data_IF_891223788310
#
_entry.id   IF_891223788310
#
_cell.length_a   1.000
_cell.length_b   1.000
_cell.length_c   1.000
_cell.angle_alpha   90.00
_cell.angle_beta   90.00
_cell.angle_gamma   90.00
#
_symmetry.space_group_name_H-M   'P 1'
#
loop_
_entity.id
_entity.type
_entity.pdbx_description
1 polymer ?
#
# COMPACT_ATOMS: atom_id res chain seq x y z
N UNK A 1 4.90 -17.36 6.95
CA UNK A 1 4.20 -16.48 7.06
C UNK A 1 4.67 -15.06 6.92
N UNK A 2 4.62 -14.46 5.48
CA UNK A 2 4.81 -13.21 5.34
C UNK A 2 4.15 -12.03 5.61
N UNK A 3 5.04 -11.30 6.02
CA UNK A 3 4.24 -9.39 6.71
C UNK A 3 3.77 -9.25 5.54
N UNK A 4 2.54 -8.93 5.26
CA UNK A 4 1.98 -8.10 4.22
C UNK A 4 2.14 -6.21 4.95
N UNK A 5 2.55 -5.67 3.84
CA UNK A 5 2.74 -4.18 4.36
C UNK A 5 0.99 -3.38 3.78
N UNK A 6 0.71 -2.72 4.32
CA UNK A 6 -1.04 -2.40 3.89
C UNK A 6 -0.40 -1.20 3.33
N UNK A 7 -0.37 -1.08 2.15
CA UNK A 7 -0.10 0.41 1.29
C UNK A 7 -0.88 1.70 1.55
N UNK A 8 -2.37 1.27 1.69
CA UNK A 8 -3.50 2.24 2.28
C UNK A 8 -3.61 3.08 3.85
N UNK A 9 -2.69 2.24 4.94
CA UNK A 9 -2.81 2.30 6.10
C UNK A 9 -1.53 2.42 7.11
N UNK A 10 -0.44 1.78 6.17
CA UNK A 10 1.06 1.79 6.46
C UNK A 10 1.70 3.39 6.61
N UNK A 11 2.08 3.24 8.00
CA UNK A 11 3.36 4.46 7.89
C UNK A 11 4.62 4.43 6.92
N UNK A 12 5.15 5.67 6.72
CA UNK A 12 5.84 5.70 5.95
C UNK A 12 6.99 4.96 6.76
N UNK A 13 7.52 4.46 7.50
CA UNK A 13 8.38 3.49 8.07
C UNK A 13 8.00 2.17 7.46
N UNK A 14 6.84 1.80 7.70
CA UNK A 14 6.85 0.24 7.35
C UNK A 14 6.99 0.11 5.49
N UNK A 15 6.18 1.43 5.05
CA UNK A 15 6.33 1.67 3.61
C UNK A 15 7.89 1.05 3.17
N UNK A 16 8.91 1.60 3.84
CA UNK A 16 10.02 1.50 3.60
C UNK A 16 10.70 0.64 3.75
N UNK A 17 9.98 -0.70 4.48
CA UNK A 17 10.29 -1.95 4.72
C UNK A 17 10.09 -2.65 2.54
N UNK A 18 9.97 -2.58 1.89
CA UNK A 18 9.72 -2.62 1.00
C UNK A 18 10.96 -2.03 -0.12
N UNK A 19 11.62 -3.29 -0.63
CA UNK A 19 12.59 -3.36 -1.78
C UNK A 19 12.18 -1.91 -2.44
N UNK A 20 13.75 -0.09 -2.57
CA UNK A 20 13.65 0.46 -3.40
C UNK A 20 12.88 1.49 -3.12
N UNK A 21 11.37 1.66 -2.15
CA UNK A 21 10.90 2.57 -1.16
C UNK A 21 11.85 3.20 -0.28
N UNK A 22 12.18 4.97 -1.41
CA UNK A 22 13.05 5.77 -0.19
C UNK A 22 11.72 6.89 0.49
N UNK A 23 12.44 7.25 1.55
CA UNK A 23 11.71 8.10 2.14
C UNK A 23 10.72 9.25 1.47
N UNK A 24 11.05 9.65 0.20
CA UNK A 24 10.26 10.63 -0.84
C UNK A 24 9.44 9.74 -1.29
N UNK A 25 9.00 8.29 -1.80
CA UNK A 25 8.34 7.85 -2.45
C UNK A 25 7.38 7.10 -1.40
N UNK A 26 7.78 6.83 0.09
CA UNK A 26 6.95 6.33 0.83
C UNK A 26 5.95 8.31 1.06
N UNK A 27 6.41 9.00 0.82
CA UNK A 27 5.61 10.57 1.05
C UNK A 27 5.07 10.85 0.18
N UNK A 28 5.29 10.18 -1.19
CA UNK A 28 4.34 10.18 -2.27
C UNK A 28 3.03 9.25 -2.02
N UNK A 29 3.67 8.36 -1.49
CA UNK A 29 2.29 7.04 -1.54
C UNK A 29 1.31 8.15 -0.12
N UNK A 30 1.81 8.04 0.70
CA UNK A 30 1.00 9.09 2.11
C UNK A 30 0.16 10.58 1.14
N UNK A 31 0.91 11.30 1.20
CA UNK A 31 0.66 12.31 -0.11
C UNK A 31 -0.83 11.76 -1.00
N UNK A 32 -0.59 10.86 -1.81
CA UNK A 32 -1.49 10.51 -3.02
C UNK A 32 -2.72 9.90 -2.41
N UNK A 33 -2.65 9.14 -1.37
CA UNK A 33 -3.78 8.52 -0.92
C UNK A 33 -4.55 9.40 -0.15
N UNK A 34 -4.03 10.71 0.66
CA UNK A 34 -4.48 11.50 1.05
C UNK A 34 -5.28 12.54 0.11
N UNK A 35 -4.80 12.55 -0.77
CA UNK A 35 -5.37 13.59 -1.83
C UNK A 35 -6.23 13.03 -2.85
N UNK A 36 -5.77 11.98 -3.22
CA UNK A 36 -6.94 10.86 -4.34
C UNK A 36 -7.39 10.04 -3.84
N UNK A 37 -7.42 9.32 -2.74
CA UNK A 37 -8.12 8.23 -1.73
C UNK A 37 -7.31 6.95 -1.81
N UNK A 38 -7.50 5.86 -1.66
CA UNK A 38 -6.91 4.52 -1.66
C UNK A 38 -6.45 4.08 -2.91
N UNK A 39 -5.46 3.64 -2.77
CA UNK A 39 -4.20 3.34 -3.65
C UNK A 39 -4.93 1.99 -4.32
N UNK A 40 -5.14 1.28 -5.45
CA UNK A 40 -6.51 0.25 -5.89
C UNK A 40 -5.34 -1.35 -6.05
N UNK A 41 -4.31 -0.93 -6.70
CA UNK A 41 -3.39 -1.75 -6.99
C UNK A 41 -1.82 -1.27 -7.28
N UNK A 42 -1.10 -2.47 -7.39
CA UNK A 42 0.04 -2.60 -7.89
C UNK A 42 0.50 -1.26 -9.37
N UNK A 43 -0.14 -1.73 -10.14
CA UNK A 43 0.02 -1.14 -11.00
C UNK A 43 0.16 0.65 -10.95
N UNK A 44 -1.63 1.06 -10.26
CA UNK A 44 -1.66 2.17 -9.92
C UNK A 44 -0.03 2.91 -8.66
N UNK A 45 0.22 1.87 -7.81
CA UNK A 45 1.21 1.96 -7.01
C UNK A 45 2.32 1.88 -7.94
N UNK A 46 2.86 1.75 -8.81
CA UNK A 46 4.18 1.67 -10.11
C UNK A 46 3.66 3.44 -10.98
N UNK A 47 2.39 3.83 -10.91
CA UNK A 47 2.16 4.97 -11.54
C UNK A 47 2.84 6.36 -10.74
N UNK A 48 2.06 6.37 -9.58
CA UNK A 48 2.62 7.21 -7.99
C UNK A 48 3.87 7.23 -8.23
N UNK A 49 4.58 5.93 -8.08
CA UNK A 49 6.07 5.96 -7.90
C UNK A 49 6.89 6.15 -9.21
N UNK A 50 6.51 6.65 -10.02
CA UNK A 50 7.31 7.14 -11.47
C UNK A 50 8.14 6.01 -11.93
N UNK A 51 7.16 4.08 -11.82
CA UNK A 51 7.46 3.48 -12.24
C UNK A 51 8.75 2.63 -11.45
N UNK A 52 8.43 2.51 -10.29
CA UNK A 52 8.93 2.01 -10.06
C UNK A 52 8.85 0.46 -10.02
N UNK A 53 9.67 -0.27 -10.22
CA UNK A 53 9.86 -1.68 -10.27
C UNK A 53 9.59 -2.32 -8.91
N UNK A 54 8.90 -3.53 -8.71
CA UNK A 54 8.83 -4.02 -7.49
C UNK A 54 9.55 -5.23 -8.00
N UNK A 55 9.68 -5.88 -6.69
CA UNK A 55 10.50 -7.68 -6.86
C UNK A 55 9.06 -8.55 -6.78
N UNK A 56 9.19 -9.59 -6.96
CA UNK A 56 8.07 -10.76 -7.46
C UNK A 56 7.36 -11.00 -5.67
N UNK A 57 8.65 -11.05 -4.63
CA UNK A 57 8.87 -11.56 -3.30
C UNK A 57 8.30 -10.19 -2.40
N UNK A 58 8.18 -8.71 -2.66
CA UNK A 58 7.74 -7.59 -2.29
C UNK A 58 6.39 -7.65 -3.16
N UNK A 59 5.67 -7.93 -3.79
CA UNK A 59 4.10 -8.12 -4.92
C UNK A 59 3.63 -8.94 -3.66
N UNK A 60 3.98 -9.72 -3.40
CA UNK A 60 3.19 -10.86 -2.07
C UNK A 60 2.84 -9.88 -1.55
N UNK A 61 3.58 -9.23 -0.54
CA UNK A 61 3.60 -8.84 0.14
C UNK A 61 2.76 -7.67 0.41
N UNK A 62 1.91 -6.89 -0.56
CA UNK A 62 1.48 -6.07 -0.98
C UNK A 62 0.23 -6.13 -0.67
N UNK A 63 -0.16 -5.32 0.26
CA UNK A 63 -1.44 -5.30 0.55
C UNK A 63 -2.59 -4.02 0.51
N UNK A 64 -3.50 -3.80 -0.54
CA UNK A 64 -3.91 -2.62 -1.07
C UNK A 64 -5.42 -2.41 -0.48
N UNK A 65 -5.95 -3.20 0.46
CA UNK A 65 -7.13 -2.94 1.36
C UNK A 65 -7.69 -1.93 1.88
N UNK A 66 -8.58 -0.88 1.06
CA UNK A 66 -8.63 0.06 2.20
C UNK A 66 -9.45 -0.03 3.85
N UNK A 67 -8.93 0.89 4.89
CA UNK A 67 -9.29 -0.05 6.23
C UNK A 67 -10.88 -0.25 6.41
N UNK A 68 -11.60 -0.21 5.50
CA UNK A 68 -13.40 -0.04 5.41
C UNK A 68 -13.65 -1.75 4.47
N UNK A 69 -12.56 -2.39 4.23
CA UNK A 69 -13.04 -3.44 3.90
C UNK A 69 -12.75 -4.19 4.65
N UNK A 70 -12.29 -4.46 6.13
CA UNK A 70 -12.64 -5.03 7.25
C UNK A 70 -13.95 -4.53 8.21
N UNK A 71 -15.12 -4.84 7.39
CA UNK A 71 -16.51 -4.56 7.59
C UNK A 71 -16.62 -6.59 7.75
N UNK A 72 -16.68 -6.74 8.61
CA UNK A 72 -17.62 -8.02 9.45
C UNK A 72 -18.42 -7.87 8.75
N UNK A 73 -18.99 -8.75 7.35
CA UNK A 73 -20.50 -8.68 7.09
C UNK A 73 -21.51 -9.14 8.65
N UNK A 74 -22.34 -8.21 9.24
CA UNK A 74 -22.73 -8.42 10.38
C UNK A 74 -23.94 -9.77 10.02
N UNK A 75 -23.89 -10.64 10.98
CA UNK A 75 -24.46 -11.56 10.68
C UNK A 75 -25.29 -11.50 12.30
N UNK A 76 -26.29 -10.78 11.98
CA UNK A 76 -27.72 -10.89 12.94
C UNK A 76 -27.48 -10.38 14.59
N UNK A 77 -27.88 -9.44 14.59
CA UNK A 77 -28.97 -9.32 16.62
C UNK A 77 -30.18 -8.97 16.23
#
# INVERSE_FOLDING_TARGET
>A
MTVKVRINLANRLELMELSGISPERAMAIVKFRAEHGPIQDAAELARVLHGWRVSDADLERLDFDPAYSTAPESPGA
#
